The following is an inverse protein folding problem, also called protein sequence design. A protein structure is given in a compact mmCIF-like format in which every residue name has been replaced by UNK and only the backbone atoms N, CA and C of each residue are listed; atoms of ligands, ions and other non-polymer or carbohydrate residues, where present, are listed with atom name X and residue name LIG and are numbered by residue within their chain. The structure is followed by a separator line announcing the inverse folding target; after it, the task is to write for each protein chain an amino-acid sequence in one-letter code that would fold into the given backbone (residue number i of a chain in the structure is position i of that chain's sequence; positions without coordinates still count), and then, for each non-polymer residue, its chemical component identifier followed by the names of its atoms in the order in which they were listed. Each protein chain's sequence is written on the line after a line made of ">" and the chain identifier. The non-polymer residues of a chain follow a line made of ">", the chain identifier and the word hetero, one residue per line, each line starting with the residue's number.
data_IF_163137926638
#
_entry.id   IF_163137926638
#
_cell.length_a   1.000
_cell.length_b   1.000
_cell.length_c   1.000
_cell.angle_alpha   90.00
_cell.angle_beta   90.00
_cell.angle_gamma   90.00
#
_symmetry.space_group_name_H-M   'P 1'
#
loop_
_entity.id
_entity.type
_entity.pdbx_description
1 polymer ?
#
# COMPACT_ATOMS: atom_id res chain seq x y z
N UNK A 1 33.81 -6.96 5.55
CA UNK A 1 34.29 -6.68 4.18
C UNK A 1 33.32 -6.01 3.23
N UNK A 2 33.67 -5.02 2.51
CA UNK A 2 32.70 -4.49 1.56
C UNK A 2 32.02 -5.57 0.59
N UNK A 3 31.11 -6.01 0.48
CA UNK A 3 30.25 -7.01 -0.90
C UNK A 3 30.61 -5.91 -1.75
N UNK A 4 31.31 -6.78 -2.93
CA UNK A 4 31.81 -6.39 -4.02
C UNK A 4 30.61 -6.26 -4.62
N UNK A 5 30.10 -5.52 -5.32
CA UNK A 5 29.02 -5.15 -6.17
C UNK A 5 29.19 -5.02 -7.72
N UNK A 6 28.57 -5.85 -8.77
CA UNK A 6 28.75 -5.83 -10.18
C UNK A 6 27.75 -5.10 -10.56
N UNK A 7 27.55 -4.01 -11.01
CA UNK A 7 26.62 -3.44 -11.67
C UNK A 7 26.23 -3.51 -12.90
N UNK A 8 25.32 -3.96 -13.97
CA UNK A 8 25.01 -3.77 -15.39
C UNK A 8 23.54 -3.08 -15.43
N UNK A 9 23.57 -2.56 -16.44
CA UNK A 9 22.78 -1.68 -17.02
C UNK A 9 22.62 -1.75 -18.86
N UNK A 10 21.31 -2.22 -19.02
CA UNK A 10 21.41 -1.84 -20.66
C UNK A 10 19.98 -1.95 -21.23
N UNK A 11 19.88 -1.23 -22.36
CA UNK A 11 17.99 -2.01 -22.72
C UNK A 11 17.70 -3.86 -23.28
N UNK A 12 18.71 -4.48 -23.53
CA UNK A 12 18.68 -5.80 -23.60
C UNK A 12 19.74 -6.29 -23.02
N UNK A 13 19.47 -7.66 -21.96
CA UNK A 13 20.94 -8.43 -21.93
C UNK A 13 21.33 -9.14 -23.19
N UNK A 14 22.37 -9.26 -23.54
CA UNK A 14 22.39 -10.39 -24.50
C UNK A 14 23.05 -11.52 -23.83
N UNK A 15 23.45 -13.04 -24.45
CA UNK A 15 23.25 -14.02 -23.84
C UNK A 15 25.21 -14.05 -23.62
N UNK A 16 25.88 -13.46 -24.31
CA UNK A 16 27.36 -13.38 -24.53
C UNK A 16 27.68 -12.42 -22.94
N UNK A 17 26.95 -11.52 -22.75
CA UNK A 17 27.24 -10.78 -21.62
C UNK A 17 26.77 -11.71 -20.37
N UNK A 18 25.48 -12.09 -20.37
CA UNK A 18 24.91 -13.08 -19.56
C UNK A 18 26.31 -14.07 -18.97
N UNK A 19 27.20 -14.82 -19.85
CA UNK A 19 28.22 -15.81 -20.02
C UNK A 19 29.07 -15.11 -19.18
N UNK A 20 29.02 -13.74 -19.58
CA UNK A 20 30.66 -13.04 -18.72
C UNK A 20 30.22 -12.55 -17.45
N UNK A 21 29.20 -12.36 -17.07
CA UNK A 21 28.43 -12.24 -15.49
C UNK A 21 27.88 -13.25 -14.67
N UNK A 22 27.85 -14.41 -15.00
CA UNK A 22 28.12 -15.67 -14.07
C UNK A 22 29.01 -15.81 -13.18
N UNK A 23 29.83 -15.21 -13.94
CA UNK A 23 31.45 -15.85 -13.42
C UNK A 23 32.11 -14.72 -11.90
N UNK A 24 30.87 -13.87 -11.88
CA UNK A 24 31.04 -12.91 -10.56
C UNK A 24 30.56 -13.66 -9.38
N UNK A 25 31.47 -13.47 -8.13
CA UNK A 25 32.01 -14.42 -7.36
C UNK A 25 30.86 -13.66 -6.10
N UNK A 26 30.03 -12.32 -6.33
CA UNK A 26 29.93 -11.40 -5.35
C UNK A 26 28.05 -11.25 -5.84
N UNK A 27 27.29 -9.93 -5.47
CA UNK A 27 26.15 -9.73 -6.06
C UNK A 27 25.89 -8.92 -7.44
N UNK A 28 24.69 -9.38 -7.81
CA UNK A 28 24.81 -8.62 -9.83
C UNK A 28 23.74 -7.84 -9.67
N UNK A 29 24.04 -6.50 -9.81
CA UNK A 29 22.17 -5.68 -9.79
C UNK A 29 22.63 -5.79 -11.34
N UNK A 30 20.94 -5.65 -11.74
CA UNK A 30 20.71 -5.92 -13.36
C UNK A 30 19.79 -4.54 -13.59
N UNK A 31 19.67 -3.52 -14.26
CA UNK A 31 18.63 -2.57 -15.02
C UNK A 31 18.76 -2.98 -16.17
N UNK A 32 17.40 -3.26 -16.40
CA UNK A 32 17.14 -3.80 -17.63
C UNK A 32 15.81 -3.51 -18.11
N UNK A 33 15.62 -3.19 -19.51
CA UNK A 33 14.67 -3.06 -20.02
C UNK A 33 13.68 -4.18 -20.28
N UNK A 34 14.59 -5.24 -21.11
CA UNK A 34 14.29 -6.67 -21.81
C UNK A 34 15.14 -7.48 -21.05
N UNK A 35 14.70 -8.98 -21.09
CA UNK A 35 15.19 -10.15 -20.38
C UNK A 35 14.85 -11.24 -21.53
N UNK A 36 15.74 -11.85 -22.89
CA UNK A 36 15.31 -12.65 -23.36
C UNK A 36 15.63 -14.29 -22.47
N UNK A 37 15.07 -15.65 -23.14
CA UNK A 37 15.36 -16.43 -23.09
C UNK A 37 16.89 -17.16 -22.76
N UNK A 38 17.51 -17.04 -23.84
CA UNK A 38 19.09 -17.52 -23.67
C UNK A 38 20.08 -16.99 -22.31
N UNK A 39 20.00 -15.39 -22.80
CA UNK A 39 20.32 -14.66 -21.53
C UNK A 39 19.70 -14.74 -20.20
N UNK A 40 18.47 -15.35 -20.40
CA UNK A 40 17.87 -16.11 -18.53
C UNK A 40 18.55 -16.96 -18.36
N UNK A 41 18.54 -18.12 -19.32
CA UNK A 41 18.74 -19.94 -18.84
C UNK A 41 20.69 -19.20 -18.80
N UNK A 42 21.60 -18.92 -19.43
CA UNK A 42 23.23 -18.21 -18.96
C UNK A 42 22.63 -17.80 -17.10
N UNK A 43 21.67 -17.28 -16.88
CA UNK A 43 21.95 -16.64 -15.67
C UNK A 43 21.83 -17.59 -14.81
N UNK A 44 21.18 -18.49 -15.25
CA UNK A 44 20.90 -19.71 -13.95
C UNK A 44 22.31 -20.21 -13.61
N UNK A 45 23.18 -19.98 -14.19
CA UNK A 45 24.19 -20.81 -14.31
C UNK A 45 25.01 -19.83 -13.31
N UNK A 46 24.91 -18.36 -12.68
CA UNK A 46 25.43 -17.24 -11.66
C UNK A 46 25.39 -18.11 -10.18
N UNK A 47 27.33 -17.89 -10.26
CA UNK A 47 27.93 -18.57 -9.20
C UNK A 47 27.94 -17.58 -7.72
N UNK A 48 27.72 -16.61 -8.09
CA UNK A 48 27.92 -15.36 -6.85
C UNK A 48 26.29 -15.58 -5.79
N UNK A 49 26.50 -14.53 -5.16
CA UNK A 49 25.37 -14.53 -4.21
C UNK A 49 24.01 -14.43 -4.29
N UNK A 50 23.47 -13.09 -4.92
CA UNK A 50 21.91 -13.04 -5.94
C UNK A 50 22.55 -12.06 -6.57
N UNK A 51 21.36 -12.40 -7.46
CA UNK A 51 21.05 -11.19 -8.47
C UNK A 51 20.09 -10.28 -8.07
N UNK A 52 20.16 -9.15 -8.43
CA UNK A 52 19.02 -8.30 -8.26
C UNK A 52 18.36 -7.10 -9.47
N UNK A 53 17.50 -7.54 -9.61
CA UNK A 53 16.62 -6.95 -10.86
C UNK A 53 15.97 -5.74 -10.60
N UNK A 54 16.80 -4.43 -10.26
CA UNK A 54 16.53 -2.88 -9.72
C UNK A 54 15.75 -2.28 -10.93
N UNK A 55 14.99 -1.55 -10.16
CA UNK A 55 13.98 -1.12 -11.01
C UNK A 55 12.42 -1.83 -11.24
N UNK A 56 11.76 -1.68 -12.59
CA UNK A 56 10.94 -2.43 -13.06
C UNK A 56 11.20 -4.13 -13.51
N UNK A 57 10.63 -4.83 -13.30
CA UNK A 57 10.65 -6.12 -14.07
C UNK A 57 10.44 -6.44 -15.41
N UNK A 58 11.84 -6.64 -15.69
CA UNK A 58 11.94 -6.21 -17.70
C UNK A 58 10.77 -7.25 -18.23
N UNK A 59 10.53 -6.56 -19.73
CA UNK A 59 9.64 -7.53 -20.91
C UNK A 59 10.66 -8.88 -21.01
N UNK A 60 9.59 -9.55 -20.53
CA UNK A 60 10.54 -11.22 -21.03
C UNK A 60 9.06 -11.94 -20.77
N UNK A 61 9.46 -13.14 -22.04
CA UNK A 61 8.73 -14.42 -22.09
C UNK A 61 8.44 -15.06 -21.09
N UNK A 62 7.70 -16.31 -21.13
CA UNK A 62 7.83 -17.43 -20.30
C UNK A 62 8.68 -17.89 -20.13
N UNK A 63 9.88 -18.38 -21.06
CA UNK A 63 11.00 -19.03 -20.67
C UNK A 63 11.85 -18.19 -19.91
N UNK A 64 12.01 -17.14 -20.08
CA UNK A 64 12.67 -16.32 -19.13
C UNK A 64 11.71 -16.17 -17.95
N UNK A 65 11.12 -16.02 -17.45
CA UNK A 65 10.67 -16.27 -16.41
C UNK A 65 10.52 -17.29 -15.57
N UNK A 66 10.86 -18.65 -16.27
CA UNK A 66 10.82 -19.90 -16.01
C UNK A 66 12.23 -19.95 -14.93
N UNK A 67 13.58 -19.20 -15.67
CA UNK A 67 14.68 -19.63 -15.16
C UNK A 67 14.55 -18.30 -14.36
N UNK A 68 14.07 -17.00 -14.06
CA UNK A 68 13.68 -16.31 -13.43
C UNK A 68 13.38 -17.07 -11.84
N UNK A 69 12.20 -17.57 -12.07
CA UNK A 69 11.55 -18.33 -11.11
C UNK A 69 12.33 -19.26 -10.75
N UNK A 70 13.24 -20.12 -11.41
CA UNK A 70 13.88 -21.01 -10.98
C UNK A 70 15.57 -21.07 -10.04
N UNK A 71 16.07 -19.55 -10.65
CA UNK A 71 16.61 -18.62 -9.82
C UNK A 71 16.49 -18.27 -8.24
N UNK A 72 15.31 -17.88 -8.20
CA UNK A 72 14.17 -17.57 -6.88
C UNK A 72 14.04 -18.64 -6.12
N UNK A 73 13.92 -20.05 -6.67
CA UNK A 73 13.56 -20.78 -5.76
C UNK A 73 15.07 -21.75 -5.36
N UNK A 74 16.23 -21.12 -5.73
CA UNK A 74 17.39 -21.08 -4.98
C UNK A 74 17.97 -19.91 -3.80
N UNK A 75 16.98 -19.02 -4.07
CA UNK A 75 17.45 -17.89 -3.20
C UNK A 75 18.19 -17.21 -3.79
N UNK A 76 18.27 -17.03 -5.43
CA UNK A 76 19.56 -16.09 -5.78
C UNK A 76 18.83 -15.06 -6.77
N UNK A 77 17.17 -15.01 -6.35
CA UNK A 77 16.56 -13.68 -7.32
C UNK A 77 16.18 -13.06 -5.91
N UNK A 78 16.09 -11.65 -6.28
CA UNK A 78 15.67 -10.67 -5.96
C UNK A 78 14.73 -9.38 -6.93
N UNK A 79 13.87 -9.31 -6.93
CA UNK A 79 13.15 -8.38 -7.68
C UNK A 79 12.65 -6.91 -7.27
N UNK A 80 13.30 -5.84 -7.44
CA UNK A 80 12.62 -4.45 -6.91
C UNK A 80 10.94 -4.39 -6.95
N UNK A 81 11.02 -3.99 -8.45
CA UNK A 81 9.55 -3.91 -8.50
C UNK A 81 8.69 -5.15 -9.49
N UNK A 82 7.45 -5.56 -9.12
CA UNK A 82 6.81 -6.32 -10.28
C UNK A 82 5.52 -5.65 -10.42
N UNK A 83 4.85 -5.11 -12.05
CA UNK A 83 3.71 -4.47 -12.24
C UNK A 83 2.78 -5.00 -13.30
N UNK A 84 2.18 -6.29 -12.59
CA UNK A 84 1.71 -7.04 -13.30
C UNK A 84 0.77 -6.56 -14.61
N UNK A 85 0.19 -5.37 -14.47
CA UNK A 85 -0.10 -5.14 -15.83
C UNK A 85 0.72 -4.43 -17.00
N UNK A 86 2.32 -4.59 -16.61
CA UNK A 86 3.40 -4.29 -17.76
C UNK A 86 3.54 -5.44 -18.95
N UNK A 87 2.73 -6.67 -18.10
CA UNK A 87 3.21 -7.91 -18.58
C UNK A 87 1.88 -8.75 -18.76
N UNK A 88 1.05 -7.98 -18.96
CA UNK A 88 -0.44 -8.50 -19.28
C UNK A 88 -0.88 -8.72 -21.33
N UNK A 89 -0.61 -9.90 -21.32
CA UNK A 89 -0.73 -10.74 -22.66
C UNK A 89 0.84 -11.10 -23.36
N UNK A 90 1.59 -10.63 -21.96
CA UNK A 90 2.97 -11.39 -22.56
C UNK A 90 3.52 -12.73 -21.54
N UNK A 91 2.83 -12.88 -19.79
CA UNK A 91 2.58 -13.85 -19.18
C UNK A 91 1.34 -13.97 -18.73
N UNK A 92 1.03 -15.17 -18.43
CA UNK A 92 -0.02 -15.34 -17.50
C UNK A 92 0.06 -15.00 -16.28
N UNK A 93 -1.00 -14.43 -15.44
CA UNK A 93 -1.26 -14.40 -14.49
C UNK A 93 -0.46 -14.92 -13.12
N UNK A 94 -0.65 -16.28 -13.36
CA UNK A 94 0.49 -17.53 -12.52
C UNK A 94 1.85 -17.42 -12.54
N UNK A 95 2.39 -16.85 -13.75
CA UNK A 95 3.66 -16.43 -13.58
C UNK A 95 4.06 -15.14 -12.88
N UNK A 96 2.76 -14.09 -13.35
CA UNK A 96 3.34 -12.94 -12.40
C UNK A 96 3.27 -13.21 -11.22
N UNK A 97 2.35 -13.83 -10.91
CA UNK A 97 2.42 -14.23 -8.81
C UNK A 97 3.47 -14.95 -8.58
N UNK A 98 3.82 -16.20 -9.56
CA UNK A 98 5.25 -16.87 -8.62
C UNK A 98 6.22 -15.76 -8.87
N UNK A 99 6.88 -14.71 -9.49
CA UNK A 99 7.65 -14.02 -9.71
C UNK A 99 7.37 -12.68 -8.73
N UNK A 100 6.17 -12.26 -8.45
CA UNK A 100 5.87 -11.40 -7.13
C UNK A 100 6.76 -11.98 -5.94
N UNK A 101 6.90 -13.16 -5.59
CA UNK A 101 7.17 -14.08 -4.06
C UNK A 101 8.86 -13.32 -4.33
N UNK A 102 9.36 -13.19 -5.34
CA UNK A 102 10.82 -12.83 -5.17
C UNK A 102 10.76 -11.61 -5.01
N UNK A 103 9.83 -10.47 -5.17
CA UNK A 103 9.87 -9.10 -5.28
C UNK A 103 9.80 -8.34 -3.66
N UNK A 104 10.77 -7.15 -3.37
CA UNK A 104 10.08 -6.28 -2.60
C UNK A 104 8.86 -5.61 -2.65
N UNK A 105 8.24 -4.72 -4.21
CA UNK A 105 6.98 -4.26 -4.37
C UNK A 105 6.51 -5.15 -5.69
N UNK A 106 5.44 -5.13 -5.28
CA UNK A 106 4.49 -5.88 -5.84
C UNK A 106 3.38 -4.93 -6.25
N UNK A 107 2.82 -4.70 -7.07
CA UNK A 107 1.55 -3.91 -8.01
C UNK A 107 0.64 -5.47 -8.67
N UNK A 108 0.03 -5.63 -8.27
CA UNK A 108 -1.38 -6.26 -9.10
C UNK A 108 -2.56 -5.61 -10.07
N UNK A 109 -1.94 -4.19 -10.30
CA UNK A 109 -3.23 -3.52 -10.85
C UNK A 109 -3.01 -4.38 -12.57
N UNK A 110 -4.22 -4.55 -13.22
CA UNK A 110 -4.71 -5.64 -14.33
C UNK A 110 -4.72 -6.67 -13.73
N UNK A 111 -4.73 -7.26 -12.72
CA UNK A 111 -5.24 -8.70 -12.15
C UNK A 111 -6.43 -8.78 -11.45
N UNK A 112 -7.31 -8.64 -13.01
CA UNK A 112 -8.69 -8.83 -12.13
C UNK A 112 -9.46 -9.40 -11.33
N UNK A 113 -9.16 -10.49 -11.01
CA UNK A 113 -9.86 -11.58 -10.31
C UNK A 113 -8.57 -12.51 -9.86
N UNK A 114 -8.49 -12.80 -8.35
CA UNK A 114 -8.09 -13.76 -7.10
C UNK A 114 -8.55 -15.12 -6.59
N UNK A 115 -8.10 -16.05 -7.00
CA UNK A 115 -8.52 -17.05 -6.42
C UNK A 115 -7.68 -17.67 -5.21
N UNK A 116 -8.66 -18.94 -4.96
CA UNK A 116 -7.70 -19.21 -3.85
C UNK A 116 -6.28 -19.86 -4.48
N UNK A 117 -5.77 -20.37 -5.40
CA UNK A 117 -4.63 -20.73 -5.19
C UNK A 117 -3.94 -19.35 -5.47
N UNK A 118 -4.24 -18.45 -6.42
CA UNK A 118 -3.72 -17.28 -6.30
C UNK A 118 -3.40 -16.32 -4.93
N UNK A 119 -4.50 -16.41 -4.29
CA UNK A 119 -3.85 -16.26 -2.59
C UNK A 119 -2.94 -16.99 -2.00
N UNK A 120 -2.94 -18.49 -1.92
CA UNK A 120 -2.22 -19.54 -1.16
C UNK A 120 -0.95 -18.47 -1.80
N UNK A 121 -0.49 -18.30 -2.96
CA UNK A 121 0.70 -17.74 -3.44
C UNK A 121 1.19 -16.74 -3.10
N UNK A 122 0.38 -15.58 -2.80
CA UNK A 122 0.63 -14.53 -2.23
C UNK A 122 0.78 -14.28 -0.47
N UNK A 123 0.44 -15.32 -0.18
CA UNK A 123 0.31 -15.31 1.29
C UNK A 123 1.40 -15.63 2.05
N UNK A 124 2.69 -16.02 0.97
CA UNK A 124 3.81 -16.16 1.79
C UNK A 124 4.95 -14.60 1.60
N UNK A 125 4.54 -14.07 0.64
CA UNK A 125 5.16 -12.41 0.48
C UNK A 125 5.05 -11.69 1.66
N UNK A 126 6.18 -10.96 2.02
CA UNK A 126 7.08 -10.44 2.92
C UNK A 126 8.23 -9.31 2.74
N UNK A 127 7.66 -9.17 0.98
CA UNK A 127 8.21 -7.84 0.69
C UNK A 127 7.56 -5.97 1.44
N UNK A 128 8.16 -4.87 0.82
CA UNK A 128 7.93 -4.04 1.47
C UNK A 128 6.31 -3.26 0.75
N UNK A 129 5.73 -3.63 -0.57
CA UNK A 129 4.20 -3.28 -0.94
C UNK A 129 3.66 -4.47 -1.68
N UNK A 130 2.40 -4.15 -1.42
CA UNK A 130 1.58 -5.04 -1.73
C UNK A 130 0.33 -4.54 -2.31
N UNK A 131 -0.05 -4.08 -3.85
CA UNK A 131 -0.55 -3.30 -3.82
C UNK A 131 -1.99 -4.22 -4.89
N UNK A 132 -3.41 -4.30 -4.18
CA UNK A 132 -4.45 -4.95 -4.76
C UNK A 132 -5.43 -4.44 -5.40
N UNK A 133 -6.03 -4.87 -6.39
CA UNK A 133 -6.86 -3.46 -7.42
C UNK A 133 -7.73 -4.84 -8.18
N UNK A 134 -8.11 -5.90 -7.37
CA UNK A 134 -9.16 -7.13 -8.16
C UNK A 134 -10.72 -6.31 -7.94
N UNK A 135 -11.41 -6.74 -9.53
CA UNK A 135 -12.92 -6.16 -9.31
C UNK A 135 -13.14 -6.79 -8.26
N UNK A 136 -13.49 -7.96 -7.32
CA UNK A 136 -13.71 -8.39 -6.62
C UNK A 136 -12.93 -9.27 -5.36
N UNK A 137 -13.31 -9.65 -4.25
CA UNK A 137 -12.16 -10.48 -3.78
C UNK A 137 -13.67 -11.30 -2.39
N UNK A 138 -13.11 -12.03 -2.33
CA UNK A 138 -14.06 -13.67 -1.21
C UNK A 138 -13.68 -13.44 0.07
N UNK A 139 -14.25 -13.39 1.00
CA UNK A 139 -13.60 -13.60 2.40
C UNK A 139 -12.61 -15.06 2.80
N UNK A 140 -12.51 -15.66 1.82
CA UNK A 140 -11.56 -17.02 1.77
C UNK A 140 -10.46 -16.36 1.12
N UNK A 141 -10.47 -15.60 -0.01
CA UNK A 141 -9.11 -15.07 -0.82
C UNK A 141 -8.72 -14.12 0.59
N UNK A 142 -9.25 -13.13 1.00
CA UNK A 142 -9.02 -12.13 1.54
C UNK A 142 -8.50 -12.83 3.04
N UNK A 143 -8.80 -14.15 3.80
CA UNK A 143 -7.95 -14.39 4.74
C UNK A 143 -7.05 -15.08 4.54
N UNK A 144 -6.37 -15.89 3.09
CA UNK A 144 -5.12 -16.55 2.82
C UNK A 144 -3.95 -14.87 2.60
N UNK A 145 -4.71 -13.71 1.82
CA UNK A 145 -3.88 -12.43 1.79
C UNK A 145 -3.67 -12.16 3.05
N UNK A 146 -4.79 -11.81 4.35
CA UNK A 146 -4.26 -11.56 5.51
C UNK A 146 -2.80 -12.36 6.02
N UNK A 147 -2.65 -13.39 5.32
CA UNK A 147 -1.08 -13.60 6.14
C UNK A 147 0.21 -13.37 5.40
N UNK A 148 -0.06 -12.62 4.70
CA UNK A 148 1.20 -12.10 3.82
C UNK A 148 1.84 -10.50 4.64
N UNK A 149 2.52 -10.14 4.79
CA UNK A 149 3.34 -9.72 6.14
C UNK A 149 4.50 -8.83 5.47
N UNK A 150 3.74 -7.57 4.29
CA UNK A 150 4.58 -7.00 3.82
C UNK A 150 4.46 -5.81 4.96
N UNK A 151 5.36 -4.37 4.31
CA UNK A 151 5.35 -3.32 5.30
C UNK A 151 3.90 -2.47 4.96
N UNK A 152 3.47 -2.54 3.94
CA UNK A 152 2.53 -1.84 3.04
C UNK A 152 1.49 -2.87 2.71
N UNK A 153 0.40 -2.77 2.78
CA UNK A 153 -0.81 -3.50 1.60
C UNK A 153 -1.63 -2.65 1.38
N UNK A 154 -2.29 -2.17 0.42
CA UNK A 154 -2.77 -1.44 -0.24
C UNK A 154 -4.16 -2.46 -0.96
N UNK A 155 -4.95 -1.72 -0.69
CA UNK A 155 -6.43 -2.74 -1.58
C UNK A 155 -7.29 -1.80 -1.67
N UNK A 156 -7.47 -2.02 -3.20
CA UNK A 156 -8.84 -1.37 -3.60
C UNK A 156 -9.83 -2.05 -4.57
N UNK A 157 -11.31 -2.06 -4.21
CA UNK A 157 -12.08 -2.90 -4.45
C UNK A 157 -13.04 -1.99 -4.73
N UNK A 158 -13.83 -2.72 -5.93
CA UNK A 158 -15.33 -1.30 -6.24
C UNK A 158 -16.39 -2.30 -4.72
N UNK A 159 -16.56 -3.12 -4.81
CA UNK A 159 -17.72 -3.67 -3.83
C UNK A 159 -16.69 -4.57 -2.96
N UNK A 160 -17.07 -4.18 -1.56
CA UNK A 160 -16.02 -4.93 -0.44
C UNK A 160 -17.14 -5.34 0.80
N UNK A 161 -17.29 -6.62 0.87
CA UNK A 161 -18.18 -7.19 1.85
C UNK A 161 -17.80 -6.85 3.16
N UNK A 162 -18.48 -6.62 4.42
CA UNK A 162 -17.84 -6.47 5.33
C UNK A 162 -17.10 -7.83 5.91
N UNK A 163 -17.49 -9.28 6.06
CA UNK A 163 -16.83 -10.22 5.68
C UNK A 163 -15.73 -10.13 5.21
N UNK A 164 -15.07 -10.18 3.91
CA UNK A 164 -13.89 -9.63 3.16
C UNK A 164 -13.29 -8.54 3.72
N UNK A 165 -13.65 -7.49 5.15
CA UNK A 165 -12.89 -6.59 5.44
C UNK A 165 -12.55 -7.18 6.91
N UNK A 166 -13.31 -7.96 7.34
CA UNK A 166 -13.40 -8.55 8.31
C UNK A 166 -12.24 -9.78 8.58
N UNK A 167 -12.10 -10.28 7.24
CA UNK A 167 -10.87 -11.12 7.03
C UNK A 167 -9.70 -10.15 6.46
N UNK A 168 -9.61 -9.38 6.01
CA UNK A 168 -8.21 -8.25 5.38
C UNK A 168 -7.56 -7.91 6.91
N UNK A 169 -8.53 -7.59 7.81
CA UNK A 169 -8.32 -7.07 9.06
C UNK A 169 -7.25 -7.76 10.16
N UNK A 170 -7.31 -8.72 9.34
CA UNK A 170 -6.22 -10.04 10.40
C UNK A 170 -4.97 -9.89 9.93
N UNK A 171 -4.59 -8.89 9.24
CA UNK A 171 -3.01 -8.44 7.88
C UNK A 171 -2.79 -7.96 9.54
N UNK A 172 -1.35 -8.31 8.95
CA UNK A 172 -0.29 -7.20 10.45
C UNK A 172 0.82 -7.16 9.07
N UNK A 173 0.07 -5.67 8.62
CA UNK A 173 1.31 -4.73 7.71
C UNK A 173 2.09 -4.30 8.69
N UNK A 174 3.73 -3.70 8.45
CA UNK A 174 4.12 -3.58 9.93
C UNK A 174 4.20 -1.91 9.93
N UNK A 175 3.71 -1.27 8.60
CA UNK A 175 3.90 0.39 8.73
C UNK A 175 2.44 0.41 8.09
N UNK A 176 1.52 0.48 7.18
CA UNK A 176 0.30 0.60 7.07
C UNK A 176 -0.20 -0.35 6.27
N UNK A 177 -1.60 -0.61 6.47
CA UNK A 177 -3.00 -0.46 5.74
C UNK A 177 -3.49 0.36 5.24
N UNK A 178 -3.71 0.69 3.58
CA UNK A 178 -4.61 1.69 2.91
C UNK A 178 -5.82 0.45 1.89
N UNK A 179 -7.09 1.23 2.38
CA UNK A 179 -8.29 0.50 1.55
C UNK A 179 -9.11 1.69 1.32
N UNK A 180 -9.72 1.84 0.22
CA UNK A 180 -10.15 2.39 -0.73
C UNK A 180 -11.39 1.91 -0.85
N UNK A 181 -12.80 2.72 -0.37
CA UNK A 181 -13.91 2.17 -0.06
C UNK A 181 -14.88 3.12 -1.45
N UNK A 182 -15.64 2.67 -2.16
CA UNK A 182 -16.80 3.26 -2.73
C UNK A 182 -17.93 4.02 -1.83
N UNK A 183 -18.71 4.89 -2.74
CA UNK A 183 -19.50 5.67 -1.39
C UNK A 183 -20.55 4.79 -0.69
N UNK A 184 -20.74 4.78 0.39
CA UNK A 184 -21.51 4.09 1.21
C UNK A 184 -21.34 3.06 1.55
N UNK A 185 -19.79 2.59 1.47
CA UNK A 185 -19.02 1.34 1.36
C UNK A 185 -18.89 1.35 2.80
N UNK A 186 -18.40 2.19 4.02
CA UNK A 186 -17.99 2.48 5.04
C UNK A 186 -19.28 2.12 5.80
N UNK A 187 -19.62 0.95 6.99
CA UNK A 187 -20.69 0.84 7.90
C UNK A 187 -20.10 1.24 8.73
N UNK A 188 -20.87 0.76 10.10
CA UNK A 188 -20.57 0.61 11.44
C UNK A 188 -19.46 -0.91 11.51
N UNK A 189 -19.88 -1.97 10.59
CA UNK A 189 -19.49 -2.98 11.05
C UNK A 189 -17.77 -3.19 10.10
N UNK A 190 -17.70 -2.47 9.50
CA UNK A 190 -16.36 -2.22 8.32
C UNK A 190 -15.12 -1.62 9.20
N UNK A 191 -16.07 -0.42 9.37
CA UNK A 191 -15.22 0.58 10.61
C UNK A 191 -14.97 0.06 12.03
N UNK A 192 -15.73 -1.28 12.53
CA UNK A 192 -15.41 -2.02 13.48
C UNK A 192 -14.03 -3.26 13.00
N UNK A 193 -14.69 -3.56 11.90
CA UNK A 193 -13.20 -4.68 11.44
C UNK A 193 -11.89 -3.60 11.33
N UNK A 194 -12.43 -2.75 10.83
CA UNK A 194 -10.53 -1.68 10.88
C UNK A 194 -10.12 -0.96 11.31
N UNK A 195 -11.02 -1.15 12.36
CA UNK A 195 -9.96 -0.63 13.68
C UNK A 195 -9.51 -1.27 14.61
N UNK A 196 -9.30 -2.68 14.50
CA UNK A 196 -8.86 -3.80 14.78
C UNK A 196 -7.44 -3.80 14.10
N UNK A 197 -7.13 -3.24 12.58
CA UNK A 197 -5.67 -3.56 12.55
C UNK A 197 -4.65 -3.29 13.30
N UNK A 198 -3.94 -4.43 13.18
CA UNK A 198 -2.57 -3.95 13.48
C UNK A 198 -1.44 -3.59 12.50
N UNK A 199 -1.41 -2.00 12.43
CA UNK A 199 -0.31 -1.46 11.99
C UNK A 199 -0.46 -0.24 12.61
N UNK A 200 0.57 0.63 11.81
CA UNK A 200 1.28 2.57 12.54
C UNK A 200 -0.29 3.19 12.44
N UNK A 201 -0.24 2.75 10.69
CA UNK A 201 -0.98 3.61 10.21
C UNK A 201 -2.30 2.79 9.04
N UNK A 202 -3.35 3.56 9.66
CA UNK A 202 -4.67 2.83 8.63
C UNK A 202 -5.20 4.06 7.64
N UNK A 203 -4.89 4.19 6.22
CA UNK A 203 -5.44 5.07 5.57
C UNK A 203 -6.72 4.54 5.01
N UNK A 204 -7.42 5.00 5.10
CA UNK A 204 -9.19 4.89 4.17
C UNK A 204 -9.60 6.59 3.53
N UNK A 205 -9.49 5.75 2.29
CA UNK A 205 -10.28 6.51 1.50
C UNK A 205 -11.70 6.42 1.50
N UNK A 206 -12.64 7.14 1.12
CA UNK A 206 -14.00 7.26 1.49
C UNK A 206 -14.75 8.71 1.00
N UNK A 207 -15.78 8.56 0.73
CA UNK A 207 -16.77 9.74 0.59
C UNK A 207 -17.45 10.39 1.83
N UNK A 208 -18.27 9.33 2.15
CA UNK A 208 -18.78 10.09 3.86
C UNK A 208 -18.25 8.93 5.02
N UNK A 209 -18.34 9.72 5.93
CA UNK A 209 -18.59 8.74 7.29
C UNK A 209 -19.29 9.35 8.04
N UNK A 210 -20.14 8.00 8.70
CA UNK A 210 -21.81 8.53 10.01
C UNK A 210 -20.24 8.74 11.00
N UNK A 211 -21.59 9.12 12.30
CA UNK A 211 -21.22 9.53 13.41
C UNK A 211 -20.95 7.74 14.22
N UNK A 212 -21.90 7.12 13.71
CA UNK A 212 -21.26 5.84 14.37
C UNK A 212 -20.33 4.85 13.88
N UNK A 213 -20.20 5.02 12.60
CA UNK A 213 -19.03 4.43 11.60
C UNK A 213 -17.44 5.23 12.21
N UNK A 214 -17.56 6.61 12.51
CA UNK A 214 -16.60 7.31 12.87
C UNK A 214 -16.03 6.97 14.37
N UNK A 215 -17.08 6.21 15.36
CA UNK A 215 -17.48 6.15 16.56
C UNK A 215 -16.45 4.70 17.09
N UNK A 216 -16.16 4.13 15.64
CA UNK A 216 -15.93 2.73 15.47
C UNK A 216 -14.60 2.71 15.05
N UNK A 217 -14.34 3.61 14.55
CA UNK A 217 -12.99 4.22 13.72
C UNK A 217 -12.13 4.80 15.13
N UNK A 218 -12.77 5.56 15.79
CA UNK A 218 -12.02 6.05 16.90
C UNK A 218 -11.33 4.98 17.90
N UNK A 219 -11.98 4.29 18.12
CA UNK A 219 -11.14 2.85 18.95
C UNK A 219 -9.59 2.41 18.22
N UNK A 220 -9.41 2.89 16.94
CA UNK A 220 -7.73 2.41 16.69
C UNK A 220 -6.75 3.02 17.52
N UNK A 221 -5.91 1.75 17.23
CA UNK A 221 -4.88 2.27 18.52
C UNK A 221 -3.63 2.80 17.45
N UNK A 222 -3.36 3.22 16.44
CA UNK A 222 -2.66 3.31 15.85
C UNK A 222 -2.83 5.24 15.05
N UNK A 223 -2.44 5.55 14.20
CA UNK A 223 -2.51 7.09 13.45
C UNK A 223 -3.65 6.64 11.85
N UNK A 224 -4.91 6.93 12.20
CA UNK A 224 -5.95 7.40 11.65
C UNK A 224 -5.67 8.18 10.46
N UNK A 225 -5.63 7.89 8.99
CA UNK A 225 -5.14 8.78 7.89
C UNK A 225 -7.09 8.77 6.88
N UNK A 226 -7.42 9.37 7.12
CA UNK A 226 -9.20 9.66 6.15
C UNK A 226 -9.08 10.66 5.44
N UNK A 227 -9.04 10.16 4.06
CA UNK A 227 -9.39 11.42 2.87
C UNK A 227 -10.99 10.83 2.82
N UNK A 228 -11.63 12.11 3.00
CA UNK A 228 -12.86 12.09 2.91
C UNK A 228 -13.65 13.42 3.06
N UNK A 229 -13.81 13.95 2.02
CA UNK A 229 -14.64 15.36 1.23
C UNK A 229 -15.86 15.36 2.04
N UNK A 230 -16.35 14.54 2.75
CA UNK A 230 -18.22 14.84 3.37
C UNK A 230 -17.46 14.36 4.68
N UNK A 231 -17.15 14.91 5.70
CA UNK A 231 -17.39 14.57 6.86
C UNK A 231 -17.95 15.74 7.96
N UNK A 232 -19.23 15.08 8.68
CA UNK A 232 -20.17 16.13 9.42
C UNK A 232 -19.54 16.53 10.66
N UNK A 233 -19.48 17.21 11.43
CA UNK A 233 -19.08 17.57 12.90
C UNK A 233 -19.50 16.85 13.95
N UNK A 234 -20.53 15.94 13.44
CA UNK A 234 -20.72 14.83 14.74
C UNK A 234 -19.90 13.27 14.35
N UNK A 235 -19.37 13.33 13.52
CA UNK A 235 -18.22 11.99 12.95
C UNK A 235 -17.00 12.89 13.07
N UNK A 236 -16.44 13.75 13.38
CA UNK A 236 -15.73 14.37 13.62
C UNK A 236 -15.44 14.70 15.57
N UNK A 237 -16.45 15.01 16.19
CA UNK A 237 -16.62 14.65 17.27
C UNK A 237 -16.04 13.41 18.19
N UNK A 238 -16.76 12.13 17.17
CA UNK A 238 -16.33 10.84 17.62
C UNK A 238 -15.03 10.03 17.11
N UNK A 239 -14.59 10.54 16.11
CA UNK A 239 -13.08 10.82 15.99
C UNK A 239 -11.80 11.27 16.80
N UNK A 240 -12.34 12.71 17.33
CA UNK A 240 -11.56 13.15 18.33
C UNK A 240 -11.83 12.90 19.72
N UNK A 241 -12.59 11.85 19.88
CA UNK A 241 -12.67 11.40 21.02
C UNK A 241 -11.61 10.78 21.46
N UNK A 242 -11.19 9.96 20.57
CA UNK A 242 -9.54 9.34 20.54
C UNK A 242 -8.21 10.25 20.99
N UNK A 243 -7.26 9.59 21.13
CA UNK A 243 -6.45 10.31 22.15
C UNK A 243 -5.03 9.62 20.76
N UNK A 244 -5.28 9.00 19.84
CA UNK A 244 -4.93 8.47 19.38
C UNK A 244 -4.23 9.44 17.37
N UNK A 245 -3.23 9.26 16.82
CA UNK A 245 -2.77 10.03 16.15
C UNK A 245 -4.11 9.79 14.56
N UNK A 246 -4.71 11.68 14.58
CA UNK A 246 -6.02 11.70 13.54
C UNK A 246 -5.27 12.77 12.21
N UNK A 247 -5.72 12.13 11.12
CA UNK A 247 -5.46 12.89 9.86
C UNK A 247 -6.29 13.24 9.32
N UNK A 248 -6.81 13.95 8.68
CA UNK A 248 -8.25 14.19 8.13
C UNK A 248 -7.79 15.03 6.77
N UNK A 249 -8.01 14.48 5.66
CA UNK A 249 -7.65 15.44 4.31
C UNK A 249 -9.23 15.57 3.89
N UNK A 250 -9.34 16.72 3.51
CA UNK A 250 -11.35 17.16 3.29
C UNK A 250 -11.13 17.67 1.87
N UNK A 251 -10.17 18.00 0.99
CA UNK A 251 -10.15 18.14 -0.34
C UNK A 251 -10.55 19.27 -0.88
N UNK A 252 -10.38 20.34 -0.87
CA UNK A 252 -10.89 21.56 -1.75
C UNK A 252 -11.66 21.91 -0.23
N UNK A 253 -11.98 21.77 0.70
CA UNK A 253 -13.22 22.07 1.58
C UNK A 253 -12.82 22.85 2.43
N UNK A 254 -14.30 24.52 2.65
CA UNK A 254 -14.01 25.57 3.89
C UNK A 254 -14.07 24.74 4.97
N UNK A 255 -13.22 25.17 6.05
CA UNK A 255 -13.37 25.04 6.86
C UNK A 255 -14.09 25.60 7.91
N UNK A 256 -15.58 24.92 8.24
CA UNK A 256 -16.50 25.73 9.07
C UNK A 256 -16.53 25.17 10.34
N UNK A 257 -17.15 26.66 10.96
CA UNK A 257 -16.63 27.33 12.68
C UNK A 257 -17.33 25.79 13.16
N UNK A 258 -18.36 24.74 13.13
CA UNK A 258 -19.01 23.74 13.94
C UNK A 258 -17.79 22.43 13.48
N UNK A 259 -16.84 22.47 12.47
CA UNK A 259 -16.52 21.07 12.21
C UNK A 259 -14.54 21.81 13.16
N UNK A 260 -14.56 23.23 12.98
CA UNK A 260 -13.11 23.64 14.12
C UNK A 260 -13.74 23.53 15.62
N UNK A 261 -15.09 23.53 16.12
CA UNK A 261 -15.73 23.20 16.98
C UNK A 261 -15.34 22.05 17.32
N UNK A 262 -15.77 21.24 16.76
CA UNK A 262 -15.74 19.58 17.52
C UNK A 262 -14.27 18.94 17.14
N UNK A 263 -13.43 20.04 16.58
CA UNK A 263 -11.90 19.58 16.48
C UNK A 263 -11.69 20.24 18.02
N UNK A 264 -11.39 21.61 18.01
CA UNK A 264 -10.92 21.99 19.24
C UNK A 264 -11.63 21.46 20.83
N UNK A 265 -13.00 20.77 20.35
CA UNK A 265 -13.40 20.40 21.99
C UNK A 265 -13.34 18.41 21.91
N UNK A 266 -12.68 17.76 21.01
CA UNK A 266 -12.12 16.42 21.02
C UNK A 266 -11.36 16.58 22.26
N UNK A 267 -11.08 15.11 22.33
CA UNK A 267 -9.79 14.73 23.27
C UNK A 267 -8.45 14.31 22.65
N UNK A 268 -8.66 14.79 21.42
CA UNK A 268 -7.44 14.40 20.71
C UNK A 268 -6.10 15.57 20.90
N UNK A 269 -5.09 15.28 21.49
CA UNK A 269 -4.39 16.02 21.49
C UNK A 269 -3.26 17.05 20.07
N UNK A 270 -3.42 16.24 19.02
CA UNK A 270 -2.88 16.28 17.89
C UNK A 270 -3.75 16.01 16.73
N UNK A 271 -3.94 16.46 15.46
CA UNK A 271 -5.62 16.85 14.43
C UNK A 271 -4.29 17.62 13.81
N UNK A 272 -4.04 16.85 12.15
CA UNK A 272 -3.90 17.04 11.32
C UNK A 272 -4.66 17.44 10.18
N UNK A 273 -4.84 18.63 9.42
CA UNK A 273 -5.93 18.66 8.72
C UNK A 273 -5.39 19.08 7.27
N UNK A 274 -5.58 18.23 6.34
CA UNK A 274 -4.95 18.90 5.04
C UNK A 274 -6.00 18.99 3.72
N UNK A 275 -5.63 19.61 2.80
CA UNK A 275 -6.63 19.95 1.93
C UNK A 275 -7.48 20.75 1.72
N UNK A 276 -7.49 21.90 2.84
CA UNK A 276 -8.66 22.71 3.58
C UNK A 276 -7.89 24.00 2.34
N UNK A 277 -9.34 24.39 1.55
CA UNK A 277 -9.10 25.93 0.77
C UNK A 277 -9.16 26.92 1.20
N UNK A 278 -10.26 27.24 2.76
CA UNK A 278 -10.22 28.33 3.19
C UNK A 278 -11.08 28.23 4.73
N UNK A 279 -10.53 29.18 5.85
CA UNK A 279 -11.27 29.19 6.74
C UNK A 279 -12.51 29.72 6.74
N UNK A 280 -13.58 29.26 7.28
CA UNK A 280 -14.98 29.99 7.62
C UNK A 280 -15.28 31.29 8.39
N UNK A 281 -16.18 31.83 8.52
CA UNK A 281 -15.89 33.31 9.49
C UNK A 281 -15.79 32.52 11.06
N UNK A 282 -15.24 33.09 12.20
CA UNK A 282 -15.14 32.88 13.64
C UNK A 282 -14.40 31.34 13.43
N UNK A 283 -13.78 30.39 12.55
CA UNK A 283 -13.30 29.33 12.23
C UNK A 283 -11.75 29.20 13.30
N UNK A 284 -11.25 30.49 12.82
CA UNK A 284 -9.80 30.94 13.55
C UNK A 284 -10.16 30.98 14.96
N UNK A 285 -11.19 31.51 15.49
CA UNK A 285 -11.19 31.96 17.15
C UNK A 285 -11.58 30.61 17.60
N UNK A 286 -12.57 29.90 17.07
CA UNK A 286 -12.77 28.67 17.84
C UNK A 286 -11.24 27.72 17.78
N UNK A 287 -10.34 27.47 17.02
CA UNK A 287 -8.78 26.85 16.77
C UNK A 287 -8.23 27.23 18.20
N UNK A 288 -8.26 28.79 18.27
CA UNK A 288 -7.45 29.68 19.30
C UNK A 288 -7.72 29.31 20.19
N UNK A 289 -9.35 28.73 20.83
CA UNK A 289 -9.57 28.90 21.99
C UNK A 289 -9.03 27.18 22.98
N UNK A 290 -8.51 26.41 21.81
CA UNK A 290 -8.15 25.54 22.40
C UNK A 290 -6.53 24.79 22.92
N UNK A 291 -6.83 24.15 23.89
CA UNK A 291 -5.39 24.12 24.66
C UNK A 291 -3.99 23.27 23.52
N UNK A 292 -5.06 22.52 22.56
CA UNK A 292 -4.11 21.41 21.44
C UNK A 292 -4.05 21.93 20.01
N UNK A 293 -2.66 21.16 19.95
CA UNK A 293 -2.17 21.17 18.64
C UNK A 293 -2.96 20.79 17.32
N UNK A 294 -3.16 22.04 16.63
CA UNK A 294 -4.07 21.51 14.85
C UNK A 294 -3.37 21.77 14.46
N UNK A 295 -2.85 21.20 13.38
CA UNK A 295 -2.04 21.79 12.36
C UNK A 295 -2.58 21.65 11.19
N UNK A 296 -2.72 22.92 10.11
CA UNK A 296 -3.81 22.89 9.52
C UNK A 296 -2.15 23.16 7.84
N UNK A 297 -2.43 22.14 6.67
CA UNK A 297 -2.32 22.71 5.71
C UNK A 297 -2.67 23.34 4.62
N UNK A 298 -3.29 24.49 4.13
CA UNK A 298 -4.38 24.90 3.28
C UNK A 298 -3.64 24.13 1.83
N UNK A 299 -4.42 24.32 0.73
CA UNK A 299 -3.83 24.17 -0.81
C UNK A 299 -3.02 25.29 -1.33
N UNK A 300 -2.82 26.02 -0.75
CA UNK A 300 -1.86 27.49 -0.90
C UNK A 300 -0.86 27.04 -0.34
N UNK A 301 -0.44 25.81 0.00
CA UNK A 301 1.30 25.76 1.07
C UNK A 301 0.91 26.41 2.53
N UNK A 302 0.23 27.24 2.31
CA UNK A 302 -0.15 27.94 4.07
C UNK A 302 -0.24 27.18 5.11
N UNK A 303 0.67 27.31 5.82
CA UNK A 303 0.22 26.22 7.43
C UNK A 303 0.25 27.36 8.09
N UNK A 304 -0.78 26.61 8.69
CA UNK A 304 -1.24 27.22 10.11
C UNK A 304 -1.24 26.54 11.51
N UNK A 305 -0.13 26.94 12.77
CA UNK A 305 -0.24 26.32 13.83
C UNK A 305 -0.72 26.97 14.59
N UNK A 306 -1.72 25.86 15.54
CA UNK A 306 -2.67 26.80 16.59
C UNK A 306 -2.54 25.95 17.80
N UNK A 307 -2.23 26.39 18.55
CA UNK A 307 -1.52 25.95 20.23
C UNK A 307 -2.26 26.63 21.63
#
# INVERSE_FOLDING_TARGET
>A
MPVRETNYQDEELSVTKAEELIECGDDLRLVLGRLDCNAARALEAFKGNSIFIDGHLPLLDHCSAESLIALGGKGKLKLHWVVAQQHTGHLDKTTILNLARFADSVNLDGVEELDVQDARILQSFNGTQLLLYPRSMSPEVADLISRASPDLISVSIPEISPETVKALAKSRPWDEFQLDLEDGALTPNIASALSRIYAEHLTLTCTHVDAESAAQLAGYHGTLRLQCPTLGANAVRKLTASIAGLELSLDDTILERDLAEAIANGANPFVHLYGIKSLGAGTADALNSTDKVVYIETNLGEVHDFT
#
